data_IF_422212606779
#
_entry.id   IF_422212606779
#
_cell.length_a   1.000
_cell.length_b   1.000
_cell.length_c   1.000
_cell.angle_alpha   90.00
_cell.angle_beta   90.00
_cell.angle_gamma   90.00
#
_symmetry.space_group_name_H-M   'P 1'
#
loop_
_entity.id
_entity.type
_entity.pdbx_description
1 polymer ?
#
# COMPACT_ATOMS: atom_id res chain seq x y z
N UNK A 1 39.48 -20.93 -91.79
CA UNK A 1 40.32 -19.72 -91.62
C UNK A 1 40.20 -18.31 -91.41
N UNK A 2 40.71 -17.41 -90.88
CA UNK A 2 42.38 -17.57 -89.95
C UNK A 2 42.71 -16.38 -88.95
N UNK A 3 43.65 -16.79 -88.62
CA UNK A 3 44.82 -16.23 -87.77
C UNK A 3 44.68 -14.80 -87.50
N UNK A 4 44.20 -14.50 -85.99
CA UNK A 4 44.69 -14.50 -84.83
C UNK A 4 46.40 -13.50 -84.64
N UNK A 5 45.97 -12.92 -83.57
CA UNK A 5 47.76 -12.38 -83.03
C UNK A 5 47.18 -10.31 -83.30
N UNK A 6 48.50 -9.61 -82.26
CA UNK A 6 48.67 -9.83 -81.26
C UNK A 6 49.57 -8.65 -80.70
N UNK A 7 49.51 -7.30 -79.79
CA UNK A 7 50.92 -6.84 -78.87
C UNK A 7 51.08 -5.98 -80.08
N UNK A 8 52.27 -4.59 -79.36
CA UNK A 8 52.47 -4.68 -78.21
C UNK A 8 52.11 -3.02 -77.64
N UNK A 9 52.18 -2.61 -76.19
CA UNK A 9 53.42 -2.78 -75.10
C UNK A 9 54.09 -1.71 -74.98
N UNK A 10 54.22 -1.06 -74.12
CA UNK A 10 54.90 -0.02 -73.37
C UNK A 10 53.88 0.16 -72.08
N UNK A 11 54.42 0.25 -70.44
CA UNK A 11 55.51 0.77 -70.07
C UNK A 11 55.62 2.48 -69.82
N UNK A 12 55.87 3.19 -68.78
CA UNK A 12 56.08 3.01 -67.63
C UNK A 12 55.53 4.05 -66.75
N UNK A 13 55.68 4.14 -65.40
CA UNK A 13 55.46 5.01 -63.98
C UNK A 13 54.10 5.41 -63.98
N UNK A 14 53.27 6.07 -62.86
CA UNK A 14 54.30 5.47 -61.63
C UNK A 14 53.16 5.38 -60.26
N UNK A 15 53.49 5.07 -59.08
CA UNK A 15 53.07 4.02 -57.71
C UNK A 15 52.40 4.86 -56.78
N UNK A 16 51.45 4.48 -56.20
CA UNK A 16 50.76 4.85 -54.80
C UNK A 16 48.76 4.51 -55.64
N UNK A 17 48.00 4.72 -54.95
CA UNK A 17 48.01 4.04 -53.29
C UNK A 17 46.54 3.21 -53.42
N UNK A 18 46.99 2.73 -52.45
CA UNK A 18 45.50 1.36 -51.91
C UNK A 18 44.34 1.31 -51.76
N UNK A 19 43.13 0.27 -51.93
CA UNK A 19 42.40 0.01 -52.14
C UNK A 19 41.12 0.88 -50.80
N UNK A 20 40.03 0.70 -51.61
CA UNK A 20 38.78 0.03 -50.02
C UNK A 20 38.43 1.26 -49.49
N UNK A 21 36.74 1.48 -48.89
CA UNK A 21 36.29 1.21 -47.88
C UNK A 21 35.62 2.65 -46.77
N UNK A 22 34.77 3.39 -46.66
CA UNK A 22 33.31 2.97 -46.72
C UNK A 22 32.26 4.22 -46.83
N UNK A 23 31.27 4.08 -47.13
CA UNK A 23 30.44 5.35 -47.31
C UNK A 23 30.84 6.23 -45.40
N UNK A 24 30.68 7.21 -45.28
CA UNK A 24 29.92 7.82 -43.67
C UNK A 24 28.75 8.12 -43.70
N UNK A 25 28.01 7.70 -42.57
CA UNK A 25 26.33 7.54 -41.98
C UNK A 25 26.66 7.90 -40.75
N UNK A 26 26.60 9.12 -40.84
CA UNK A 26 27.50 9.49 -39.41
C UNK A 26 26.05 9.53 -38.04
N UNK A 27 26.32 8.52 -37.60
CA UNK A 27 25.61 7.82 -36.65
C UNK A 27 25.76 9.00 -35.25
N UNK A 28 25.08 9.89 -34.66
CA UNK A 28 25.43 10.59 -33.45
C UNK A 28 24.82 9.60 -32.38
N UNK A 29 25.94 8.37 -31.65
CA UNK A 29 26.23 8.38 -30.11
C UNK A 29 25.97 8.77 -29.19
N UNK A 30 24.86 9.18 -28.69
CA UNK A 30 24.96 9.97 -27.37
C UNK A 30 25.12 8.79 -26.18
N UNK A 31 25.72 9.20 -25.23
CA UNK A 31 26.71 7.74 -23.99
C UNK A 31 25.28 6.85 -23.72
N UNK A 32 25.70 5.52 -24.21
CA UNK A 32 25.27 4.37 -23.02
C UNK A 32 24.60 4.50 -21.67
N UNK A 33 23.59 4.98 -21.43
CA UNK A 33 23.29 3.99 -20.36
C UNK A 33 22.97 3.03 -20.40
N UNK A 34 23.54 2.02 -19.61
CA UNK A 34 22.72 0.64 -19.23
C UNK A 34 21.30 0.46 -18.56
N UNK A 35 20.33 1.00 -19.64
CA UNK A 35 19.35 0.86 -19.33
C UNK A 35 18.41 -0.75 -19.78
N UNK A 36 18.30 -1.48 -19.03
CA UNK A 36 17.35 -2.86 -19.58
C UNK A 36 16.53 -2.54 -20.20
N UNK A 37 16.34 -3.18 -21.52
CA UNK A 37 15.25 -2.96 -22.11
C UNK A 37 13.94 -3.83 -21.54
N UNK A 38 13.12 -3.31 -21.26
CA UNK A 38 11.53 -3.42 -20.29
C UNK A 38 11.15 -5.21 -21.53
N UNK A 39 10.81 -6.00 -20.64
CA UNK A 39 9.86 -6.63 -21.16
C UNK A 39 9.14 -6.96 -22.21
N UNK A 40 9.41 -8.04 -23.06
CA UNK A 40 8.19 -7.94 -24.20
C UNK A 40 7.16 -8.27 -23.33
N UNK A 41 6.32 -7.24 -23.82
CA UNK A 41 5.23 -7.13 -23.57
C UNK A 41 3.99 -7.42 -24.32
N UNK A 42 3.17 -8.42 -24.36
CA UNK A 42 2.28 -8.83 -25.16
C UNK A 42 1.09 -7.98 -25.92
N UNK A 43 1.04 -6.93 -24.93
CA UNK A 43 0.13 -5.85 -25.37
C UNK A 43 0.37 -4.78 -24.82
N UNK A 44 1.81 -4.45 -24.38
CA UNK A 44 2.33 -3.47 -24.27
C UNK A 44 2.68 -2.66 -22.51
N UNK A 45 1.88 -3.40 -21.80
CA UNK A 45 1.21 -3.06 -20.20
C UNK A 45 2.03 -3.97 -19.55
N UNK A 46 2.79 -2.55 -18.51
CA UNK A 46 3.28 -3.44 -17.19
C UNK A 46 1.98 -4.13 -16.62
N UNK A 47 2.49 -5.47 -16.27
CA UNK A 47 1.68 -6.25 -14.98
C UNK A 47 1.63 -6.20 -13.64
N UNK A 48 0.66 -5.24 -12.98
CA UNK A 48 0.89 -4.97 -11.55
C UNK A 48 -0.03 -6.40 -10.54
N UNK A 49 0.54 -7.08 -10.22
CA UNK A 49 -0.18 -7.65 -8.64
C UNK A 49 -0.04 -6.47 -7.69
N UNK A 50 -1.45 -6.24 -7.07
CA UNK A 50 -1.22 -5.71 -5.67
C UNK A 50 -2.22 -5.98 -4.74
N UNK A 51 -1.56 -6.56 -3.63
CA UNK A 51 -2.18 -7.53 -2.34
C UNK A 51 -3.46 -6.87 -1.91
N UNK A 52 -3.62 -5.68 -1.93
CA UNK A 52 -4.63 -4.73 -0.91
C UNK A 52 -5.36 -3.59 -1.81
N UNK A 53 -6.03 -2.79 -1.50
CA UNK A 53 -6.90 -1.92 -2.16
C UNK A 53 -5.83 -0.92 -2.10
N UNK A 54 -5.33 -0.17 -1.26
CA UNK A 54 -4.63 1.16 -1.30
C UNK A 54 -3.91 0.99 -2.63
N UNK A 55 -2.70 0.16 -2.77
CA UNK A 55 -1.95 -0.27 -3.68
C UNK A 55 -2.16 -0.22 -4.68
N UNK A 56 -3.65 -1.12 -5.07
CA UNK A 56 -4.21 -1.38 -6.56
C UNK A 56 -5.29 -0.31 -6.75
N UNK A 57 -5.65 0.86 -6.35
CA UNK A 57 -5.65 2.00 -6.81
C UNK A 57 -4.27 2.85 -6.93
N UNK A 58 -3.51 3.01 -5.63
CA UNK A 58 -1.80 3.64 -6.07
C UNK A 58 -1.17 3.39 -7.68
N UNK A 59 -1.17 2.04 -7.69
CA UNK A 59 -0.62 1.60 -9.36
C UNK A 59 -1.79 2.02 -10.54
N UNK A 60 -3.23 1.67 -10.21
CA UNK A 60 -3.78 2.04 -10.91
C UNK A 60 -3.73 3.77 -11.15
N UNK A 61 -3.56 4.44 -10.78
CA UNK A 61 -4.18 5.86 -10.49
C UNK A 61 -2.67 6.66 -11.30
N UNK A 62 -1.55 6.40 -10.58
CA UNK A 62 0.09 6.24 -11.28
C UNK A 62 0.11 6.27 -12.74
N UNK A 63 0.15 4.54 -12.87
CA UNK A 63 0.25 4.08 -14.10
C UNK A 63 -0.90 3.87 -15.16
N UNK A 64 -1.86 4.57 -14.86
CA UNK A 64 -2.55 5.06 -15.79
C UNK A 64 -3.05 3.85 -17.40
N UNK A 65 -2.97 4.54 -18.27
CA UNK A 65 -3.53 3.61 -19.31
C UNK A 65 -1.97 2.30 -19.36
N UNK A 66 -1.02 2.77 -19.16
CA UNK A 66 0.68 1.67 -19.38
C UNK A 66 0.86 0.72 -18.24
N UNK A 67 -0.72 0.23 -17.19
CA UNK A 67 -0.46 -0.61 -16.46
C UNK A 67 -1.40 -1.29 -16.68
N UNK A 68 -1.56 -3.26 -16.22
CA UNK A 68 -2.82 -3.63 -16.57
C UNK A 68 -2.52 -4.31 -14.52
N UNK A 69 -2.98 -3.90 -13.72
CA UNK A 69 -3.33 -3.62 -12.38
C UNK A 69 -4.59 -5.06 -11.84
N UNK A 70 -4.00 -6.07 -11.52
CA UNK A 70 -5.07 -6.75 -10.53
C UNK A 70 -5.18 -6.94 -9.34
N UNK A 71 -5.66 -6.51 -8.66
CA UNK A 71 -6.08 -6.93 -6.66
C UNK A 71 -5.96 -8.11 -6.58
N UNK A 72 -5.44 -8.50 -5.94
CA UNK A 72 -5.08 -10.17 -4.81
C UNK A 72 -6.02 -10.65 -4.41
N UNK A 73 -6.09 -9.87 -3.17
CA UNK A 73 -7.40 -9.94 -1.95
C UNK A 73 -8.63 -9.28 -2.75
N UNK A 74 -9.84 -10.38 -3.14
CA UNK A 74 -10.81 -9.71 -3.84
C UNK A 74 -11.42 -9.02 -3.23
N UNK A 75 -12.20 -8.22 -4.07
CA UNK A 75 -13.36 -6.44 -3.44
C UNK A 75 -14.55 -7.18 -2.55
N UNK A 76 -14.72 -7.15 -1.34
CA UNK A 76 -15.43 -7.36 -0.62
C UNK A 76 -15.04 -8.86 0.36
N UNK A 77 -13.98 -9.39 0.57
CA UNK A 77 -13.48 -10.30 0.49
C UNK A 77 -12.78 -9.26 2.60
N UNK A 78 -12.50 -9.97 3.15
CA UNK A 78 -12.01 -9.93 4.56
C UNK A 78 -9.86 -10.59 4.64
N UNK A 79 -9.09 -8.87 5.09
CA UNK A 79 -7.94 -9.39 4.15
C UNK A 79 -7.19 -10.09 5.33
N UNK A 80 -7.39 -10.10 6.80
CA UNK A 80 -6.89 -10.99 8.01
C UNK A 80 -7.17 -12.42 7.97
N UNK A 81 -7.99 -12.73 7.20
CA UNK A 81 -8.47 -14.16 6.91
C UNK A 81 -8.48 -14.43 5.52
N UNK A 82 -7.69 -13.62 4.64
CA UNK A 82 -7.38 -14.57 2.96
C UNK A 82 -6.63 -15.65 3.15
N UNK A 83 -6.81 -16.67 2.40
CA UNK A 83 -5.86 -17.77 1.97
C UNK A 83 -5.64 -17.56 0.46
N UNK A 84 -4.16 -17.44 -0.17
CA UNK A 84 -4.09 -17.39 -1.60
C UNK A 84 -3.96 -18.46 -2.03
N UNK A 85 -5.14 -18.20 -3.02
CA UNK A 85 -5.23 -19.82 -4.35
C UNK A 85 -4.09 -20.40 -5.28
N UNK A 86 -3.95 -21.63 -5.68
CA UNK A 86 -2.97 -21.40 -6.27
C UNK A 86 -2.92 -20.54 -7.93
N UNK A 87 -4.08 -20.28 -8.31
CA UNK A 87 -4.41 -19.19 -9.17
C UNK A 87 -3.75 -17.96 -8.95
N UNK A 88 -3.90 -17.42 -7.82
CA UNK A 88 -3.29 -16.26 -7.48
C UNK A 88 -1.45 -16.06 -7.07
N UNK A 89 -0.87 -17.01 -6.62
CA UNK A 89 -0.07 -17.45 -6.36
C UNK A 89 0.76 -17.69 -8.03
N UNK A 90 -0.12 -18.07 -9.09
CA UNK A 90 0.30 -17.91 -10.50
C UNK A 90 0.31 -16.67 -10.89
N UNK A 91 -0.75 -15.81 -10.71
CA UNK A 91 -1.19 -14.48 -10.96
C UNK A 91 0.02 -13.67 -10.44
N UNK A 92 0.11 -13.27 -9.61
CA UNK A 92 1.74 -12.39 -8.70
C UNK A 92 3.01 -13.25 -9.45
N UNK A 93 3.25 -14.38 -9.51
CA UNK A 93 4.46 -14.87 -9.79
C UNK A 93 4.78 -14.42 -11.01
N UNK A 94 3.60 -14.15 -12.38
CA UNK A 94 3.56 -13.35 -13.69
C UNK A 94 3.32 -12.16 -13.78
N UNK A 95 3.67 -10.98 -13.09
CA UNK A 95 3.40 -9.94 -12.96
C UNK A 95 4.90 -9.63 -13.13
N UNK A 96 5.06 -8.01 -13.91
CA UNK A 96 6.06 -7.54 -13.90
C UNK A 96 6.58 -6.76 -12.54
N UNK A 97 5.23 -6.48 -11.62
CA UNK A 97 5.58 -5.40 -10.15
C UNK A 97 4.65 -6.05 -9.26
N UNK A 98 4.94 -6.87 -7.99
CA UNK A 98 3.92 -7.17 -7.23
C UNK A 98 4.25 -6.03 -5.81
N UNK A 99 3.33 -5.28 -6.24
CA UNK A 99 2.94 -4.37 -4.17
C UNK A 99 2.26 -4.82 -3.25
N UNK A 100 2.90 -5.37 -2.34
CA UNK A 100 2.76 -6.07 -1.08
C UNK A 100 3.06 -5.10 0.32
N UNK A 101 1.88 -5.33 1.49
CA UNK A 101 1.96 -4.17 2.56
C UNK A 101 3.17 -5.14 3.38
N UNK A 102 3.54 -5.84 3.45
CA UNK A 102 4.49 -6.91 4.50
C UNK A 102 3.78 -7.24 5.77
N UNK A 103 4.70 -7.22 6.33
CA UNK A 103 4.05 -7.39 8.19
C UNK A 103 3.58 -9.19 7.86
N UNK A 104 2.53 -9.24 9.33
CA UNK A 104 2.02 -10.43 9.70
C UNK A 104 1.37 -11.17 8.72
N UNK A 105 0.28 -10.78 8.06
CA UNK A 105 -1.16 -10.52 7.81
C UNK A 105 -0.41 -11.60 5.89
N UNK A 106 1.27 -11.14 5.73
CA UNK A 106 1.09 -11.22 4.22
C UNK A 106 2.52 -12.00 4.12
N UNK A 107 2.78 -12.86 5.14
CA UNK A 107 4.05 -13.64 4.99
C UNK A 107 3.65 -14.81 3.93
N UNK A 108 2.80 -14.56 3.75
CA UNK A 108 2.82 -16.24 2.41
C UNK A 108 2.86 -15.66 0.98
N UNK A 109 3.14 -13.93 0.96
CA UNK A 109 3.75 -13.45 -0.07
C UNK A 109 5.85 -14.27 -0.28
N UNK A 110 6.19 -14.20 0.48
CA UNK A 110 7.45 -14.75 0.79
C UNK A 110 7.58 -16.29 -0.32
N UNK A 111 6.42 -17.26 -0.49
CA UNK A 111 6.73 -18.25 -0.71
C UNK A 111 6.12 -18.25 -2.51
N UNK A 112 5.30 -16.61 -2.76
CA UNK A 112 5.44 -16.15 -3.97
C UNK A 112 7.00 -16.15 -4.79
N UNK A 113 7.89 -15.29 -3.96
CA UNK A 113 8.72 -14.69 -4.52
C UNK A 113 9.74 -15.76 -5.15
N UNK A 114 9.73 -16.80 -3.49
CA UNK A 114 10.75 -17.69 -3.86
C UNK A 114 10.27 -18.22 -4.97
N UNK A 115 9.02 -19.02 -5.39
CA UNK A 115 8.77 -19.66 -6.77
C UNK A 115 8.30 -19.07 -8.00
N UNK A 116 9.21 -17.57 -7.94
CA UNK A 116 9.01 -16.79 -8.87
C UNK A 116 10.69 -16.21 -9.29
N UNK A 117 11.31 -17.14 -8.50
CA UNK A 117 12.55 -17.07 -8.94
C UNK A 117 13.60 -17.02 -10.19
N UNK A 118 13.04 -17.14 -11.24
CA UNK A 118 13.47 -17.58 -12.37
C UNK A 118 12.45 -16.41 -13.49
N UNK A 119 11.48 -15.33 -12.94
CA UNK A 119 10.98 -14.52 -13.65
C UNK A 119 11.40 -13.42 -13.51
N UNK A 120 11.36 -12.16 -14.03
CA UNK A 120 11.75 -10.99 -13.70
C UNK A 120 11.11 -9.89 -13.38
N UNK A 121 10.43 -10.28 -12.02
CA UNK A 121 9.30 -10.35 -10.87
C UNK A 121 10.06 -8.79 -10.45
N UNK A 122 9.93 -7.95 -10.36
CA UNK A 122 10.43 -7.02 -9.17
C UNK A 122 9.04 -6.99 -7.71
N UNK A 123 9.43 -7.57 -6.77
CA UNK A 123 8.41 -7.38 -5.69
C UNK A 123 8.97 -5.97 -4.55
N UNK A 124 8.54 -5.07 -4.30
CA UNK A 124 8.34 -4.19 -3.09
C UNK A 124 7.27 -4.05 -2.22
N UNK A 125 8.38 -4.07 -0.60
CA UNK A 125 7.13 -4.18 0.74
C UNK A 125 7.12 -3.18 1.05
N UNK A 126 5.70 -2.44 1.42
CA UNK A 126 5.15 -1.20 1.29
C UNK A 126 5.17 -0.47 3.00
N UNK A 127 5.73 -1.64 3.74
CA UNK A 127 6.01 -1.09 5.25
C UNK A 127 7.26 -0.76 5.00
N UNK A 128 8.48 -1.10 4.41
CA UNK A 128 9.62 -0.10 4.47
C UNK A 128 9.78 1.25 4.04
N UNK A 129 8.74 1.50 3.35
CA UNK A 129 8.72 2.92 3.09
C UNK A 129 8.13 4.16 3.50
N UNK A 130 7.87 4.04 4.97
CA UNK A 130 7.20 4.44 6.07
C UNK A 130 8.29 4.61 7.19
N UNK A 131 8.03 5.36 8.58
CA UNK A 131 8.10 4.91 9.87
C UNK A 131 7.10 3.95 10.35
N UNK A 132 7.49 2.70 10.71
CA UNK A 132 6.57 2.32 11.67
C UNK A 132 5.71 3.15 12.92
N UNK A 133 4.61 2.51 13.08
CA UNK A 133 4.11 2.11 14.91
C UNK A 133 3.74 1.10 15.21
N UNK A 134 3.88 0.65 16.65
CA UNK A 134 2.85 -0.60 16.86
C UNK A 134 1.71 -0.54 17.44
N UNK A 135 1.12 -1.84 17.06
CA UNK A 135 -0.81 -1.71 17.77
C UNK A 135 -0.30 -1.11 19.30
N UNK A 136 -1.70 -0.89 19.96
CA UNK A 136 -1.87 -0.05 21.14
C UNK A 136 -3.30 -0.72 21.68
N UNK A 137 -2.98 -1.11 23.10
CA UNK A 137 -4.62 -1.81 23.71
C UNK A 137 -4.80 -0.47 24.64
N UNK A 138 -5.57 0.44 24.51
CA UNK A 138 -6.15 1.68 25.28
C UNK A 138 -7.23 0.96 26.07
N UNK A 139 -7.63 1.62 26.87
CA UNK A 139 -8.55 1.45 28.35
C UNK A 139 -9.91 1.17 27.83
N UNK A 140 -10.56 -0.33 28.08
CA UNK A 140 -12.01 -0.30 27.68
C UNK A 140 -12.14 -1.56 26.46
N UNK A 141 -10.73 -1.53 25.49
CA UNK A 141 -10.63 -2.25 24.50
C UNK A 141 -10.88 -3.71 24.66
N UNK A 142 -11.49 -4.77 24.17
CA UNK A 142 -11.46 -6.23 24.31
C UNK A 142 -10.10 -6.43 24.24
N UNK A 143 -10.09 -7.23 26.04
CA UNK A 143 -8.35 -8.26 25.84
C UNK A 143 -8.79 -9.18 24.73
N UNK A 144 -7.81 -9.34 23.37
CA UNK A 144 -7.24 -10.30 22.84
C UNK A 144 -7.39 -11.83 23.54
N UNK A 145 -8.06 -12.97 23.18
CA UNK A 145 -7.87 -14.18 24.06
C UNK A 145 -6.44 -14.70 23.27
N UNK A 146 -5.64 -14.29 23.58
CA UNK A 146 -4.06 -14.67 23.20
C UNK A 146 -3.45 -15.98 23.74
N UNK A 147 -3.68 -17.01 22.45
CA UNK A 147 -2.75 -18.76 22.70
C UNK A 147 -1.82 -17.71 23.33
N UNK A 148 -1.64 -18.18 24.91
CA UNK A 148 -0.43 -17.68 25.38
C UNK A 148 0.55 -18.61 24.69
N UNK A 149 1.71 -17.94 24.70
CA UNK A 149 2.65 -18.57 24.12
C UNK A 149 3.78 -19.35 25.49
N UNK A 150 3.50 -20.45 25.68
CA UNK A 150 3.71 -20.74 27.16
C UNK A 150 5.47 -20.73 26.94
N UNK A 151 5.93 -19.53 27.38
CA UNK A 151 7.20 -19.36 27.66
C UNK A 151 7.95 -20.30 28.66
N UNK A 152 8.14 -21.25 28.63
CA UNK A 152 8.87 -22.26 29.50
C UNK A 152 10.04 -21.48 29.49
N UNK A 153 10.44 -20.66 30.93
CA UNK A 153 11.42 -20.65 31.90
C UNK A 153 12.69 -21.46 31.44
N UNK A 154 13.15 -22.13 30.77
CA UNK A 154 13.96 -23.12 30.49
C UNK A 154 15.45 -21.74 30.27
N UNK A 155 15.91 -21.56 31.99
CA UNK A 155 17.65 -21.23 32.13
C UNK A 155 18.67 -21.77 31.73
N UNK A 156 19.69 -21.50 30.10
CA UNK A 156 20.74 -22.07 30.19
C UNK A 156 21.19 -21.00 29.28
N UNK A 157 22.39 -19.97 30.75
CA UNK A 157 23.17 -18.88 29.50
C UNK A 157 24.56 -19.92 29.17
N UNK A 158 24.67 -19.40 27.58
CA UNK A 158 25.98 -19.40 26.99
C UNK A 158 26.28 -17.98 26.22
N UNK A 159 27.51 -17.42 26.56
CA UNK A 159 28.08 -16.24 25.95
C UNK A 159 28.84 -16.38 24.61
N UNK A 160 28.82 -15.60 23.63
CA UNK A 160 29.56 -15.47 22.55
C UNK A 160 29.86 -14.01 22.15
N UNK A 161 30.51 -13.23 21.69
CA UNK A 161 30.66 -11.97 21.18
C UNK A 161 30.73 -12.05 19.89
N UNK A 162 29.79 -11.16 19.27
CA UNK A 162 29.94 -10.64 17.70
C UNK A 162 29.22 -9.42 17.53
N UNK A 163 29.86 -8.10 17.04
CA UNK A 163 29.55 -7.22 15.97
C UNK A 163 28.05 -6.70 16.07
N UNK A 164 27.97 -5.32 16.84
CA UNK A 164 27.94 -4.36 17.07
C UNK A 164 26.87 -4.08 15.90
N UNK A 165 25.40 -4.12 16.22
CA UNK A 165 23.90 -2.89 15.30
C UNK A 165 23.72 -2.39 15.89
N UNK A 166 22.89 -1.43 15.72
CA UNK A 166 22.60 -0.02 16.45
C UNK A 166 20.71 -0.39 17.29
N UNK A 167 21.24 -0.45 18.33
CA UNK A 167 20.02 -0.34 19.55
C UNK A 167 19.28 0.68 19.17
N UNK A 168 18.19 0.73 18.79
CA UNK A 168 17.04 1.73 18.89
C UNK A 168 15.15 0.76 19.37
N UNK A 169 15.25 0.70 20.59
CA UNK A 169 14.74 0.98 21.18
C UNK A 169 13.55 -0.48 21.28
N UNK A 170 13.46 -1.42 22.56
CA UNK A 170 12.53 -1.67 23.49
C UNK A 170 10.76 -1.40 22.96
N UNK A 171 10.28 -2.29 22.04
CA UNK A 171 8.58 -1.98 22.18
C UNK A 171 8.54 -3.21 22.30
N UNK A 172 8.42 -4.08 22.81
CA UNK A 172 7.21 -5.47 22.65
C UNK A 172 6.19 -6.02 22.58
N UNK A 173 5.49 -4.66 21.68
CA UNK A 173 4.40 -5.11 20.60
C UNK A 173 4.54 -5.00 19.67
N UNK A 174 3.31 -6.11 18.55
CA UNK A 174 3.07 -6.01 16.86
C UNK A 174 3.14 -4.62 16.48
N UNK A 175 3.48 -5.14 15.15
CA UNK A 175 3.44 -4.07 14.32
C UNK A 175 2.48 -3.47 13.89
N UNK A 176 1.73 -2.46 13.90
CA UNK A 176 0.31 -1.34 13.46
C UNK A 176 1.15 -1.81 11.68
N UNK A 177 0.26 -2.50 10.55
CA UNK A 177 0.62 -2.82 9.14
C UNK A 177 -0.13 -1.37 8.63
N UNK A 178 -1.32 -0.79 9.17
CA UNK A 178 -2.13 0.08 8.25
C UNK A 178 -1.58 1.38 7.96
N UNK A 179 -0.33 1.12 7.05
CA UNK A 179 0.62 2.57 7.45
C UNK A 179 -0.16 3.25 6.40
N UNK A 180 -0.86 3.00 5.24
CA UNK A 180 -1.93 3.53 4.09
C UNK A 180 -2.82 4.68 4.93
N UNK A 181 -3.40 4.37 5.96
CA UNK A 181 -4.50 4.93 6.54
C UNK A 181 -4.30 6.68 7.21
N UNK A 182 -2.97 7.10 7.18
CA UNK A 182 -2.63 7.81 6.69
C UNK A 182 -2.46 9.19 5.47
N UNK A 183 -2.82 10.04 5.60
CA UNK A 183 -2.68 10.60 4.14
C UNK A 183 -1.53 11.33 3.74
N UNK A 184 -0.37 11.20 4.42
CA UNK A 184 1.01 11.48 4.58
C UNK A 184 1.47 10.72 4.12
N UNK A 185 1.68 9.24 5.09
CA UNK A 185 2.44 7.53 4.22
C UNK A 185 1.46 7.43 2.87
N UNK A 186 0.53 7.61 2.91
CA UNK A 186 -0.25 7.34 1.41
C UNK A 186 0.50 8.06 0.31
N UNK A 187 1.13 9.77 0.77
CA UNK A 187 1.93 10.52 -0.12
C UNK A 187 3.32 10.10 -1.03
N UNK A 188 3.94 9.12 0.38
CA UNK A 188 4.71 8.72 0.31
C UNK A 188 5.14 7.16 -1.26
N UNK A 189 3.71 6.47 -0.03
CA UNK A 189 3.63 4.95 -0.94
C UNK A 189 3.18 5.00 -2.22
N UNK A 190 2.72 6.63 -2.95
CA UNK A 190 2.15 6.34 -4.52
C UNK A 190 3.50 7.54 -4.92
N UNK A 191 4.40 7.64 -4.32
CA UNK A 191 5.65 7.95 -4.64
C UNK A 191 6.32 6.89 -5.64
N UNK A 192 6.78 5.83 -4.28
CA UNK A 192 7.08 4.94 -4.31
C UNK A 192 7.17 3.82 -5.32
N UNK A 193 5.51 4.05 -5.42
CA UNK A 193 4.45 2.97 -6.84
C UNK A 193 5.04 4.04 -7.81
N UNK A 194 5.84 5.12 -8.28
CA UNK A 194 6.04 5.72 -9.72
C UNK A 194 7.40 5.40 -9.73
N UNK A 195 8.14 5.39 -8.66
CA UNK A 195 10.15 4.56 -8.98
C UNK A 195 9.54 2.95 -8.96
N UNK A 196 8.81 2.21 -8.63
CA UNK A 196 8.85 1.17 -8.86
C UNK A 196 8.30 1.17 -10.40
N UNK A 197 7.38 1.70 -10.70
CA UNK A 197 6.95 1.54 -12.28
C UNK A 197 8.00 1.95 -13.27
N UNK A 198 8.50 2.98 -12.63
CA UNK A 198 10.11 3.61 -13.28
C UNK A 198 10.90 2.52 -13.55
N UNK A 199 11.05 1.43 -12.34
CA UNK A 199 12.55 0.62 -12.68
C UNK A 199 11.87 -0.51 -13.64
N UNK A 200 10.14 -0.85 -13.83
CA UNK A 200 10.06 -2.27 -14.45
C UNK A 200 9.98 -1.93 -15.53
N UNK A 201 9.44 -0.45 -16.13
CA UNK A 201 8.91 0.06 -17.55
C UNK A 201 9.75 1.79 -17.59
N UNK A 202 11.18 1.95 -17.85
CA UNK A 202 11.82 3.36 -17.79
C UNK A 202 11.31 4.04 -19.12
N UNK A 203 10.74 3.75 -19.78
CA UNK A 203 10.30 4.28 -21.27
C UNK A 203 9.12 5.10 -20.94
N UNK A 204 7.84 5.12 -19.57
CA UNK A 204 6.78 5.92 -19.29
C UNK A 204 7.24 6.53 -17.94
N UNK A 205 8.36 6.35 -17.33
CA UNK A 205 9.14 7.10 -16.09
C UNK A 205 8.35 8.71 -16.12
N UNK A 206 8.30 9.47 -16.77
CA UNK A 206 7.97 10.58 -16.99
C UNK A 206 6.04 10.87 -16.81
N UNK A 207 5.71 9.72 -17.28
CA UNK A 207 4.05 9.58 -17.22
C UNK A 207 3.80 9.08 -16.34
N UNK A 208 4.77 8.28 -15.14
CA UNK A 208 4.38 7.99 -13.68
C UNK A 208 4.43 8.85 -12.76
N UNK A 209 6.00 9.60 -13.10
CA UNK A 209 5.90 10.81 -12.37
C UNK A 209 4.76 11.90 -12.26
N UNK A 210 4.90 12.21 -13.57
CA UNK A 210 3.65 13.42 -13.55
C UNK A 210 1.90 12.96 -13.07
N UNK A 211 1.69 12.02 -13.24
CA UNK A 211 0.48 10.92 -12.53
C UNK A 211 0.53 10.77 -11.00
N UNK A 212 1.48 10.52 -10.25
CA UNK A 212 1.72 10.47 -9.08
C UNK A 212 1.84 11.99 -8.31
N UNK A 213 2.45 12.91 -9.00
CA UNK A 213 2.54 14.17 -9.02
C UNK A 213 1.29 14.73 -8.61
N UNK A 214 0.46 14.43 -9.72
CA UNK A 214 -0.95 14.90 -9.58
C UNK A 214 -2.16 14.11 -8.82
N UNK A 215 -1.62 13.16 -8.18
CA UNK A 215 -2.67 12.48 -7.23
C UNK A 215 -2.19 12.82 -5.60
N UNK A 216 -0.61 12.91 -5.60
CA UNK A 216 -0.24 13.41 -4.30
C UNK A 216 -0.90 14.76 -3.63
N UNK A 217 -1.60 15.45 -5.23
CA UNK A 217 -1.88 17.04 -5.05
C UNK A 217 -3.18 16.59 -4.67
N UNK A 218 -3.59 15.56 -4.87
CA UNK A 218 -5.14 15.43 -4.10
C UNK A 218 -5.21 15.10 -2.45
N UNK A 219 -3.89 14.52 -2.19
CA UNK A 219 -3.94 13.60 -0.97
C UNK A 219 -3.31 14.76 -0.10
N UNK A 220 -2.82 15.86 -0.21
CA UNK A 220 -1.89 16.58 0.16
C UNK A 220 -3.17 18.02 0.64
N UNK A 221 -4.28 18.16 -0.54
CA UNK A 221 -5.75 19.18 -0.20
C UNK A 221 -6.38 18.30 0.82
N UNK A 222 -6.30 16.96 1.03
CA UNK A 222 -6.98 15.94 1.80
C UNK A 222 -6.55 16.10 3.34
N UNK A 223 -5.38 15.83 3.07
CA UNK A 223 -4.40 15.85 4.67
C UNK A 223 -4.91 17.27 5.13
N UNK A 224 -4.38 18.53 4.17
CA UNK A 224 -4.46 19.83 5.01
C UNK A 224 -6.30 19.99 5.52
N UNK A 225 -7.33 19.54 4.69
CA UNK A 225 -8.90 19.53 5.16
C UNK A 225 -8.95 18.61 6.60
N UNK A 226 -7.91 17.71 6.75
CA UNK A 226 -7.91 16.94 7.95
C UNK A 226 -7.61 17.70 9.03
N UNK A 227 -6.52 18.28 8.78
CA UNK A 227 -5.75 19.38 10.03
C UNK A 227 -6.21 19.81 10.49
N UNK A 228 -7.07 21.07 9.20
CA UNK A 228 -8.25 21.78 9.30
C UNK A 228 -9.37 21.66 10.10
N UNK A 229 -9.69 19.84 10.30
CA UNK A 229 -10.96 19.77 11.34
C UNK A 229 -10.47 19.48 12.22
N UNK A 230 -9.67 18.84 12.72
CA UNK A 230 -8.66 18.39 14.46
C UNK A 230 -8.10 19.46 14.87
N UNK A 231 -7.34 20.82 14.64
CA UNK A 231 -7.13 21.86 14.72
C UNK A 231 -8.30 22.49 15.56
N UNK A 232 -9.78 22.71 14.74
CA UNK A 232 -10.94 23.47 15.29
C UNK A 232 -11.91 22.12 16.08
N UNK A 233 -11.22 21.05 16.05
CA UNK A 233 -12.49 20.68 17.02
C UNK A 233 -12.34 20.70 18.50
N UNK A 234 -13.14 20.59 19.25
CA UNK A 234 -13.52 20.76 20.91
C UNK A 234 -12.66 19.89 21.82
N UNK A 235 -13.58 18.97 21.47
CA UNK A 235 -13.20 17.47 21.45
C UNK A 235 -12.14 17.16 20.70
N UNK A 236 -11.36 15.99 20.82
CA UNK A 236 -10.48 15.53 20.17
C UNK A 236 -10.53 13.79 19.82
N UNK A 237 -11.43 13.53 20.34
CA UNK A 237 -12.11 12.18 20.73
C UNK A 237 -13.30 11.17 19.84
N UNK A 238 -12.47 10.09 19.63
CA UNK A 238 -13.14 9.30 18.49
C UNK A 238 -13.68 8.15 19.28
N UNK A 239 -15.10 7.16 19.23
CA UNK A 239 -15.26 6.09 19.69
C UNK A 239 -15.78 5.28 18.57
N UNK A 240 -14.76 4.20 18.45
CA UNK A 240 -14.83 3.42 17.46
C UNK A 240 -15.93 2.23 18.40
N UNK A 241 -16.67 1.83 17.61
CA UNK A 241 -17.33 0.45 18.11
C UNK A 241 -17.05 -0.97 16.90
N UNK A 242 -15.52 -1.44 17.20
CA UNK A 242 -15.20 -2.24 16.11
C UNK A 242 -13.86 -2.38 16.22
N UNK A 243 -13.21 -3.15 15.42
CA UNK A 243 -11.64 -3.16 15.46
C UNK A 243 -11.07 -1.67 15.14
N UNK A 244 -9.53 -1.42 15.52
CA UNK A 244 -8.74 0.01 15.26
C UNK A 244 -7.85 -0.38 14.60
N UNK A 245 -7.84 -0.69 12.92
CA UNK A 245 -6.54 -0.53 11.93
C UNK A 245 -6.18 0.35 11.78
N UNK A 246 -6.06 1.53 12.90
CA UNK A 246 -6.11 2.77 12.02
C UNK A 246 -5.18 4.15 13.25
N UNK A 247 -4.34 3.37 13.47
CA UNK A 247 -3.27 4.05 14.52
C UNK A 247 -2.64 4.94 14.24
N UNK A 248 -2.08 5.19 12.60
CA UNK A 248 -1.65 5.93 11.64
C UNK A 248 -2.05 7.22 11.92
N UNK A 249 -3.67 7.59 11.53
CA UNK A 249 -4.37 8.34 10.87
C UNK A 249 -4.77 9.37 12.53
N UNK A 250 -4.81 8.15 13.55
CA UNK A 250 -5.10 9.08 15.15
C UNK A 250 -3.86 9.96 15.19
N UNK A 251 -2.61 9.78 15.11
CA UNK A 251 -1.20 9.70 15.01
C UNK A 251 -1.01 10.96 15.10
N UNK A 252 -1.12 11.18 13.18
CA UNK A 252 -1.10 12.25 12.76
C UNK A 252 -1.93 13.18 12.69
N UNK A 253 -3.01 13.08 12.92
CA UNK A 253 -3.62 14.37 13.34
C UNK A 253 -3.88 14.55 15.18
N UNK A 254 -3.00 14.25 15.85
CA UNK A 254 -3.47 14.46 17.23
C UNK A 254 -4.85 14.33 18.07
N UNK A 255 -4.95 13.16 17.75
CA UNK A 255 -6.69 12.67 18.00
C UNK A 255 -6.06 11.52 19.12
N UNK A 256 -7.65 11.87 20.30
CA UNK A 256 -7.91 10.55 21.35
C UNK A 256 -8.83 9.31 20.92
N UNK A 257 -8.81 8.55 21.31
CA UNK A 257 -9.70 7.14 21.01
C UNK A 257 -10.52 6.61 21.89
N UNK A 258 -10.84 5.47 21.75
CA UNK A 258 -11.47 4.35 21.99
C UNK A 258 -11.83 3.41 21.29
N UNK A 259 -11.64 2.22 21.31
CA UNK A 259 -12.02 1.15 20.33
C UNK A 259 -12.66 0.26 20.84
N UNK A 260 -13.49 -1.10 20.56
CA UNK A 260 -14.26 -2.23 20.56
C UNK A 260 -12.94 -3.41 20.92
N UNK A 261 -11.83 -3.25 19.80
CA UNK A 261 -10.97 -4.58 19.58
C UNK A 261 -9.83 -3.40 18.93
N UNK A 262 -8.64 -4.66 18.64
CA UNK A 262 -7.32 -4.13 18.59
C UNK A 262 -6.99 -4.49 16.62
N UNK A 263 -6.27 -3.85 16.08
CA UNK A 263 -6.26 -3.56 14.82
C UNK A 263 -6.47 -5.00 13.67
N UNK A 264 -5.37 -6.04 14.49
CA UNK A 264 -6.02 -7.28 13.45
C UNK A 264 -6.72 -8.07 14.09
N UNK A 265 -7.66 -7.68 15.04
CA UNK A 265 -8.50 -8.83 15.54
C UNK A 265 -9.21 -9.55 15.58
N UNK A 266 -9.82 -10.75 15.22
CA UNK A 266 -10.58 -12.13 14.78
C UNK A 266 -11.62 -12.43 15.40
N UNK A 267 -11.98 -11.68 16.86
CA UNK A 267 -13.32 -11.63 18.10
C UNK A 267 -14.47 -10.38 17.06
N UNK A 268 -15.50 -11.01 17.17
CA UNK A 268 -16.57 -9.77 16.51
C UNK A 268 -18.21 -9.69 17.64
N UNK A 269 -17.68 -10.28 18.46
CA UNK A 269 -19.16 -10.06 19.58
C UNK A 269 -18.10 -9.15 20.94
N UNK A 270 -18.19 -8.30 21.60
CA UNK A 270 -17.09 -7.72 22.78
C UNK A 270 -17.53 -7.86 24.06
N UNK A 271 -16.93 -7.62 24.93
CA UNK A 271 -17.49 -7.94 26.00
C UNK A 271 -18.49 -6.98 26.83
N UNK A 272 -19.38 -6.97 27.66
CA UNK A 272 -20.32 -6.30 28.11
C UNK A 272 -19.61 -5.72 28.67
N UNK A 273 -18.70 -5.40 29.63
CA UNK A 273 -17.87 -4.05 29.76
C UNK A 273 -17.18 -3.58 28.87
N UNK A 274 -16.26 -4.07 27.67
CA UNK A 274 -16.20 -3.08 26.94
C UNK A 274 -17.52 -2.32 26.56
N UNK A 275 -18.15 -3.09 25.76
CA UNK A 275 -19.93 -2.35 25.28
C UNK A 275 -20.39 -0.92 26.50
N UNK A 276 -20.32 -1.54 27.51
CA UNK A 276 -20.07 -0.49 29.02
C UNK A 276 -19.86 0.93 29.05
N UNK A 277 -18.09 0.08 28.42
CA UNK A 277 -17.02 1.46 28.77
C UNK A 277 -17.42 2.10 27.45
N UNK A 278 -17.87 1.76 26.25
CA UNK A 278 -17.64 2.47 24.83
C UNK A 278 -18.81 3.56 25.44
N UNK A 279 -20.04 3.01 25.78
CA UNK A 279 -21.00 3.70 25.93
C UNK A 279 -20.87 4.55 26.97
N UNK A 280 -20.04 4.46 27.94
CA UNK A 280 -19.84 5.05 28.86
C UNK A 280 -19.14 6.70 28.36
N UNK A 281 -18.08 6.32 27.60
CA UNK A 281 -17.43 7.49 27.21
C UNK A 281 -17.99 8.24 25.32
N UNK A 282 -19.02 7.80 25.51
CA UNK A 282 -20.01 8.18 24.02
C UNK A 282 -20.78 9.39 25.25
N UNK A 283 -21.21 9.10 26.22
CA UNK A 283 -22.43 10.10 26.97
C UNK A 283 -21.70 10.93 27.50
N UNK A 284 -20.70 10.25 28.28
CA UNK A 284 -19.65 11.41 29.03
C UNK A 284 -19.26 12.82 28.34
N UNK A 285 -18.70 12.56 27.14
CA UNK A 285 -18.42 13.39 26.21
C UNK A 285 -19.53 13.60 25.50
N UNK A 286 -20.44 13.28 25.55
CA UNK A 286 -21.36 13.80 24.14
C UNK A 286 -21.41 13.57 22.96
N UNK A 287 -20.58 12.57 22.39
CA UNK A 287 -19.85 12.52 21.20
C UNK A 287 -20.98 12.26 20.46
N UNK A 288 -20.91 12.75 18.84
CA UNK A 288 -22.92 12.67 18.38
C UNK A 288 -22.33 11.66 17.24
N UNK A 289 -21.07 11.15 17.05
CA UNK A 289 -21.26 9.70 16.34
C UNK A 289 -20.18 8.36 16.90
N UNK A 290 -20.82 7.04 16.83
CA UNK A 290 -19.93 6.09 16.63
C UNK A 290 -19.68 5.25 15.83
N UNK A 291 -18.11 5.03 15.61
CA UNK A 291 -17.77 4.42 14.26
C UNK A 291 -17.33 3.57 13.89
N UNK A 292 -17.61 2.85 12.73
CA UNK A 292 -17.07 1.01 12.57
C UNK A 292 -16.74 1.24 11.26
N UNK A 293 -16.16 0.08 10.71
CA UNK A 293 -14.98 0.42 9.65
C UNK A 293 -15.87 -0.42 8.62
N UNK A 294 -15.28 -0.75 7.14
CA UNK A 294 -15.96 -1.04 5.88
C UNK A 294 -15.67 -2.58 6.43
N UNK A 295 -17.01 -3.16 5.53
CA UNK A 295 -17.28 -4.67 5.50
C UNK A 295 -17.83 -4.95 6.87
N UNK A 296 -17.46 -4.99 8.39
CA UNK A 296 -17.71 -5.12 9.17
C UNK A 296 -19.46 -5.17 9.52
N UNK A 297 -20.12 -5.79 10.42
CA UNK A 297 -21.57 -5.88 11.26
C UNK A 297 -21.58 -4.49 12.29
N UNK A 298 -22.71 -3.85 11.33
CA UNK A 298 -23.35 -2.58 12.45
C UNK A 298 -23.76 -2.85 13.92
N UNK A 299 -24.33 -3.87 14.18
CA UNK A 299 -24.73 -4.32 15.77
C UNK A 299 -24.08 -3.58 16.44
N UNK A 300 -22.42 -3.50 16.73
CA UNK A 300 -22.05 -3.13 17.95
C UNK A 300 -22.45 -1.81 18.38
N UNK A 301 -21.86 -1.01 17.08
CA UNK A 301 -21.95 0.22 16.66
C UNK A 301 -23.55 0.96 17.31
N UNK A 302 -24.79 0.20 16.51
CA UNK A 302 -25.48 0.83 16.69
C UNK A 302 -26.20 0.18 18.44
N UNK A 303 -25.69 -1.21 18.87
CA UNK A 303 -25.66 -1.20 20.58
C UNK A 303 -25.28 0.09 21.08
N UNK A 304 -23.98 0.20 21.15
CA UNK A 304 -23.59 1.69 22.00
C UNK A 304 -23.97 2.92 21.75
N UNK A 305 -24.55 3.18 20.29
CA UNK A 305 -24.94 4.46 20.01
C UNK A 305 -26.68 4.29 20.16
N UNK A 306 -27.42 3.73 20.41
CA UNK A 306 -28.44 3.49 20.50
C UNK A 306 -28.83 3.28 22.48
N UNK A 307 -28.03 2.97 23.25
CA UNK A 307 -27.29 3.01 24.69
C UNK A 307 -27.04 4.01 24.88
N UNK A 308 -26.75 4.80 23.68
CA UNK A 308 -25.69 6.40 24.44
C UNK A 308 -26.70 7.35 24.24
N UNK A 309 -27.69 7.45 22.93
CA UNK A 309 -28.82 8.05 22.74
C UNK A 309 -29.43 8.42 24.25
N UNK A 310 -30.29 9.98 23.92
CA UNK A 310 -31.06 10.48 24.95
C UNK A 310 -32.21 10.88 23.97
N UNK A 311 -33.16 11.63 24.89
CA UNK A 311 -34.04 12.80 23.98
C UNK A 311 -33.53 13.71 23.37
N UNK A 312 -32.21 14.03 23.86
CA UNK A 312 -31.77 15.92 23.55
C UNK A 312 -30.47 15.72 22.63
N UNK A 313 -29.92 14.42 22.74
CA UNK A 313 -28.80 14.33 22.40
C UNK A 313 -28.55 12.72 21.41
N UNK A 314 -28.87 12.58 19.91
CA UNK A 314 -29.17 11.33 19.53
C UNK A 314 -27.94 10.89 18.52
N UNK A 315 -27.25 9.60 19.19
CA UNK A 315 -26.14 9.62 18.62
C UNK A 315 -26.48 8.68 17.11
N UNK A 316 -25.65 9.00 16.14
CA UNK A 316 -25.41 8.22 14.94
C UNK A 316 -24.40 6.76 14.80
N UNK A 317 -24.69 6.52 13.92
CA UNK A 317 -23.39 5.01 13.57
C UNK A 317 -23.31 6.02 12.08
N UNK A 318 -21.58 6.39 11.84
CA UNK A 318 -21.15 6.46 10.31
C UNK A 318 -19.98 5.53 10.70
N UNK A 319 -19.78 4.86 8.94
CA UNK A 319 -18.39 4.08 8.49
C UNK A 319 -17.09 4.92 8.03
N UNK A 320 -16.27 5.17 9.00
CA UNK A 320 -14.85 5.55 8.61
C UNK A 320 -13.96 4.35 8.02
N UNK A 321 -13.47 4.63 6.92
CA UNK A 321 -12.79 3.77 6.08
C UNK A 321 -11.06 3.50 6.07
N UNK A 322 -11.24 2.52 6.32
CA UNK A 322 -10.12 1.97 6.62
C UNK A 322 -8.79 2.18 5.37
N UNK A 323 -10.01 1.95 4.07
CA UNK A 323 -9.49 1.81 2.89
C UNK A 323 -8.52 0.20 2.49
N UNK A 324 -8.68 -0.76 3.96
CA UNK A 324 -7.70 -1.62 3.19
C UNK A 324 -8.36 -3.02 2.28
N UNK A 325 -9.93 -2.61 2.24
CA UNK A 325 -10.56 -3.41 1.36
C UNK A 325 -11.97 -2.64 0.02
N UNK A 326 -12.91 -3.05 -0.63
CA UNK A 326 -14.00 -2.23 -0.67
C UNK A 326 -14.93 -3.41 -1.37
N UNK A 327 -16.21 -2.71 -0.99
CA UNK A 327 -17.61 -3.84 -1.83
C UNK A 327 -17.52 -4.01 -2.95
N UNK A 328 -17.54 -4.96 -4.11
CA UNK A 328 -17.86 -5.09 -5.26
C UNK A 328 -18.82 -4.16 -6.12
N UNK A 329 -19.56 -3.81 -5.33
CA UNK A 329 -20.38 -2.70 -6.21
C UNK A 329 -19.16 -1.31 -6.08
N UNK A 330 -18.59 -0.71 -4.66
CA UNK A 330 -17.28 0.38 -5.18
C UNK A 330 -16.16 -0.05 -6.06
N UNK A 331 -15.85 -1.42 -6.37
CA UNK A 331 -15.20 -1.72 -7.17
C UNK A 331 -15.59 -1.26 -8.55
N UNK A 332 -16.91 -2.06 -8.73
CA UNK A 332 -17.07 -2.02 -10.45
C UNK A 332 -17.85 -0.60 -10.32
N UNK A 333 -17.86 0.46 -9.51
CA UNK A 333 -17.93 1.51 -9.64
C UNK A 333 -16.71 2.62 -9.89
N UNK A 334 -15.71 2.07 -9.69
CA UNK A 334 -14.32 2.45 -10.20
C UNK A 334 -13.73 3.56 -9.43
N UNK A 335 -14.31 3.49 -7.68
CA UNK A 335 -13.75 3.93 -6.49
C UNK A 335 -12.59 3.99 -6.28
N UNK A 336 -12.11 4.82 -5.24
CA UNK A 336 -10.82 5.03 -5.15
C UNK A 336 -10.30 5.46 -3.74
N UNK A 337 -9.13 5.43 -3.36
CA UNK A 337 -8.59 5.59 -2.20
C UNK A 337 -8.70 7.10 -1.40
N UNK A 338 -8.79 8.32 -2.56
CA UNK A 338 -9.11 9.23 -2.20
C UNK A 338 -10.37 9.77 -2.06
N UNK A 339 -11.23 8.89 -2.76
CA UNK A 339 -12.79 9.50 -2.84
C UNK A 339 -13.46 8.66 -1.31
N UNK A 340 -12.82 7.47 -1.24
CA UNK A 340 -12.91 6.77 0.33
C UNK A 340 -12.53 8.04 1.56
N UNK A 341 -11.27 8.39 1.37
CA UNK A 341 -11.01 9.46 2.43
C UNK A 341 -11.52 11.01 2.58
N UNK A 342 -12.23 11.37 1.25
CA UNK A 342 -13.27 12.19 1.29
C UNK A 342 -14.33 12.25 2.09
N UNK A 343 -14.93 10.87 2.30
CA UNK A 343 -16.18 10.43 2.76
C UNK A 343 -15.64 10.46 4.72
N UNK A 344 -14.98 9.65 4.61
CA UNK A 344 -14.10 10.04 6.14
C UNK A 344 -14.05 11.57 6.46
N UNK A 345 -13.50 12.68 5.61
CA UNK A 345 -13.71 13.57 6.23
C UNK A 345 -14.86 14.65 6.50
N UNK A 346 -15.90 13.74 5.60
CA UNK A 346 -17.70 14.26 5.98
C UNK A 346 -17.79 13.44 7.50
N UNK A 347 -17.32 12.36 7.43
CA UNK A 347 -17.83 11.34 8.66
C UNK A 347 -16.76 12.33 10.40
N UNK A 348 -15.59 12.88 9.98
CA UNK A 348 -14.85 13.39 11.03
C UNK A 348 -15.40 14.69 11.38
N UNK A 349 -15.95 15.57 10.52
CA UNK A 349 -16.63 16.69 10.88
C UNK A 349 -18.11 16.52 11.59
N UNK A 350 -18.99 15.35 11.30
CA UNK A 350 -19.54 15.06 11.83
C UNK A 350 -19.65 14.12 13.03
N UNK A 351 -18.82 13.74 13.22
CA UNK A 351 -17.69 13.43 14.68
C UNK A 351 -17.26 14.23 16.02
N UNK A 352 -16.66 15.67 15.49
CA UNK A 352 -15.84 16.11 16.22
C UNK A 352 -16.54 17.56 16.38
N UNK A 353 -17.12 18.22 15.40
CA UNK A 353 -18.17 19.88 15.41
C UNK A 353 -19.71 20.06 16.20
#
# INVERSE_FOLDING_TARGET
MSKNKRKWRNLTHLAGMCLLVTAVLSGCSVAGTNQEAAPDRKDGKVKVAATLFPYYDFARQVGGNYVDVSLIVPAGMDTHSFEPTASDLIRMGNADLLLYNGGENEQWVGQVIEAATDQKLLADEMVQHVKLLTEEHVEGMQEEKGEAHDHDEDEEHTHDEAADLQDTHENDGEIDEHIWTSPVNAQKLVKQVADDLGKVDPEHQKEYDKNADAYIKKLQKLDQKFKTVTEHAKDKYLAFADRFPLRYFIEEYGLDYTAAFAGCSSDTEPSADTITYLTRQVKERKLPVVLKIELTSDKVANAVAEAASTRDHKVKVETFYTCHNVTRQQFDAGETYVSLMEKNLKVLKDALQ
#
